data_IF_315800873476
#
_entry.id   IF_315800873476
#
_cell.length_a   1.000
_cell.length_b   1.000
_cell.length_c   1.000
_cell.angle_alpha   90.00
_cell.angle_beta   90.00
_cell.angle_gamma   90.00
#
_symmetry.space_group_name_H-M   'P 1'
#
loop_
_entity.id
_entity.type
_entity.pdbx_description
1 polymer ?
#
# COMPACT_ATOMS: atom_id res chain seq x y z
N UNK A 1 24.49 1.54 38.01
CA UNK A 1 23.20 1.66 37.40
C UNK A 1 22.65 2.55 36.58
N UNK A 2 22.63 3.36 36.81
CA UNK A 2 22.52 4.58 36.11
C UNK A 2 22.37 4.73 34.65
N UNK A 3 23.53 3.98 33.95
CA UNK A 3 23.45 4.22 32.66
C UNK A 3 22.57 3.44 31.70
N UNK A 4 22.58 2.47 32.15
CA UNK A 4 21.43 1.43 31.39
C UNK A 4 20.47 1.47 31.69
N UNK A 5 19.77 2.46 32.61
CA UNK A 5 18.61 3.17 32.99
C UNK A 5 18.59 3.98 31.34
N UNK A 6 19.56 4.76 30.90
CA UNK A 6 19.36 5.74 30.43
C UNK A 6 19.33 5.24 28.40
N UNK A 7 20.63 3.76 28.13
CA UNK A 7 20.05 3.34 26.90
C UNK A 7 18.64 2.79 26.72
N UNK A 8 18.32 2.44 27.26
CA UNK A 8 16.89 1.39 27.69
C UNK A 8 15.74 2.23 27.17
N UNK A 9 15.77 3.60 27.49
CA UNK A 9 14.57 5.00 27.26
C UNK A 9 15.04 5.71 25.92
N UNK A 10 16.48 5.66 25.96
CA UNK A 10 16.58 5.81 24.05
C UNK A 10 16.58 4.67 23.14
N UNK A 11 16.06 3.15 23.32
CA UNK A 11 15.77 2.78 22.48
C UNK A 11 14.08 2.42 21.97
N UNK A 12 13.27 2.84 23.29
CA UNK A 12 11.85 3.41 23.40
C UNK A 12 11.51 4.48 22.67
N UNK A 13 12.20 5.69 22.49
CA UNK A 13 12.32 6.80 22.01
C UNK A 13 12.47 6.65 20.49
N UNK A 14 13.52 5.52 20.10
CA UNK A 14 14.11 5.28 18.21
C UNK A 14 12.70 4.33 17.91
N UNK A 15 11.88 3.66 18.69
CA UNK A 15 10.79 3.01 18.32
C UNK A 15 9.59 3.40 17.91
N UNK A 16 9.53 4.54 19.16
CA UNK A 16 8.12 5.37 18.53
C UNK A 16 8.28 6.33 17.71
N UNK A 17 9.76 6.72 17.64
CA UNK A 17 9.76 7.75 16.34
C UNK A 17 9.65 6.96 14.69
N UNK A 18 9.59 5.71 14.91
CA UNK A 18 9.87 4.61 13.28
C UNK A 18 8.22 4.58 13.34
N UNK A 19 7.51 4.53 14.79
CA UNK A 19 6.14 4.73 14.00
C UNK A 19 5.10 5.45 13.65
N UNK A 20 5.73 6.49 13.73
CA UNK A 20 5.20 8.01 13.30
C UNK A 20 5.24 8.17 11.60
N UNK A 21 6.02 7.58 11.20
CA UNK A 21 6.76 7.74 9.57
C UNK A 21 4.93 7.49 9.30
N UNK A 22 4.35 8.40 8.50
CA UNK A 22 3.52 8.64 7.76
C UNK A 22 3.36 7.90 6.49
N UNK A 23 3.09 6.61 6.92
CA UNK A 23 2.87 5.37 5.38
C UNK A 23 1.84 5.76 4.48
N UNK A 24 2.24 6.30 3.54
CA UNK A 24 1.48 6.90 2.14
C UNK A 24 0.72 5.44 1.78
N UNK A 25 1.03 4.03 1.72
CA UNK A 25 0.67 3.03 1.61
C UNK A 25 0.43 2.15 2.47
N UNK A 26 -0.59 0.93 2.22
CA UNK A 26 -1.03 0.08 3.20
C UNK A 26 0.24 -1.20 2.66
N UNK A 27 0.97 -1.80 3.79
CA UNK A 27 1.78 -2.83 3.47
C UNK A 27 1.23 -4.13 4.64
N UNK A 28 1.98 -5.45 4.17
CA UNK A 28 1.66 -6.60 5.09
C UNK A 28 1.59 -6.14 6.45
N UNK A 29 1.94 -5.61 6.45
CA UNK A 29 1.51 -4.91 8.30
C UNK A 29 1.05 -4.13 9.10
N UNK A 30 -0.04 -3.38 8.05
CA UNK A 30 -1.06 -2.87 8.25
C UNK A 30 -1.84 -4.36 8.00
N UNK A 31 -1.83 -4.91 6.85
CA UNK A 31 -2.67 -6.05 6.38
C UNK A 31 -2.89 -6.86 7.40
N UNK A 32 -1.52 -7.49 8.19
CA UNK A 32 -1.89 -8.17 9.25
C UNK A 32 -2.26 -8.10 10.76
N UNK A 33 -2.07 -6.70 10.73
CA UNK A 33 -2.81 -5.99 11.72
C UNK A 33 -4.15 -5.77 12.19
N UNK A 34 -4.58 -5.88 10.76
CA UNK A 34 -6.34 -6.28 10.89
C UNK A 34 -7.34 -6.97 11.93
N UNK A 35 -6.32 -8.53 11.21
CA UNK A 35 -7.08 -9.54 12.37
C UNK A 35 -6.27 -8.93 14.47
N UNK A 36 -5.23 -7.95 14.32
CA UNK A 36 -5.36 -7.98 15.75
C UNK A 36 -6.43 -6.20 16.49
N UNK A 37 -6.89 -5.67 15.25
CA UNK A 37 -7.98 -4.39 15.23
C UNK A 37 -9.34 -4.82 15.10
N UNK A 38 -9.88 -5.81 14.35
CA UNK A 38 -11.02 -6.34 14.22
C UNK A 38 -11.73 -6.85 15.42
N UNK A 39 -12.77 -6.51 16.22
CA UNK A 39 -13.09 -6.39 17.28
C UNK A 39 -14.91 -7.49 17.28
N UNK A 40 -14.66 -7.76 16.11
CA UNK A 40 -16.02 -8.52 14.91
C UNK A 40 -15.57 -9.91 14.62
N UNK A 41 -13.77 -10.79 15.08
CA UNK A 41 -14.36 -11.95 14.61
C UNK A 41 -13.97 -11.91 13.47
N UNK A 42 -13.76 -13.08 12.50
CA UNK A 42 -13.45 -13.52 11.08
C UNK A 42 -14.30 -12.74 10.08
N UNK A 43 -15.97 -12.71 10.22
CA UNK A 43 -16.31 -12.27 9.57
C UNK A 43 -16.21 -10.40 9.17
N UNK A 44 -15.49 -9.79 10.26
CA UNK A 44 -15.20 -8.30 10.16
C UNK A 44 -13.56 -8.18 9.58
N UNK A 45 -12.99 -9.11 10.05
CA UNK A 45 -11.74 -8.91 9.32
C UNK A 45 -12.01 -9.36 7.65
N UNK A 46 -12.56 -10.04 7.68
CA UNK A 46 -13.03 -10.41 5.89
C UNK A 46 -13.39 -8.75 5.30
N UNK A 47 -14.70 -8.60 5.91
CA UNK A 47 -15.31 -7.40 5.77
C UNK A 47 -14.71 -6.06 5.69
N UNK A 48 -13.60 -5.88 6.48
CA UNK A 48 -12.23 -5.01 6.24
C UNK A 48 -11.82 -5.06 5.07
N UNK A 49 -11.29 -6.18 4.82
CA UNK A 49 -9.92 -6.70 3.75
C UNK A 49 -10.87 -6.53 2.19
N UNK A 50 -12.12 -6.45 2.43
CA UNK A 50 -12.75 -6.94 1.12
C UNK A 50 -13.06 -5.40 0.63
N UNK A 51 -13.13 -4.16 1.46
CA UNK A 51 -13.29 -3.27 1.49
C UNK A 51 -12.80 -2.63 1.07
N UNK A 52 -10.94 -2.63 1.41
CA UNK A 52 -9.96 -2.12 1.07
C UNK A 52 -9.58 -2.30 -0.70
N UNK A 53 -9.88 -3.69 -0.66
CA UNK A 53 -10.19 -3.95 -2.08
C UNK A 53 -10.90 -3.23 -3.38
N UNK A 54 -11.96 -3.37 -2.50
CA UNK A 54 -12.98 -2.63 -3.53
C UNK A 54 -12.46 -1.22 -3.62
N UNK A 55 -12.23 -0.33 -2.66
CA UNK A 55 -11.66 0.91 -2.64
C UNK A 55 -11.07 0.96 -3.56
N UNK A 56 -9.80 0.24 -4.17
CA UNK A 56 -8.43 0.01 -4.46
C UNK A 56 -8.89 -0.08 -6.12
N UNK A 57 -9.93 -0.77 -6.48
CA UNK A 57 -10.64 -1.15 -7.72
C UNK A 57 -11.75 0.21 -8.15
N UNK A 58 -12.49 0.55 -7.01
CA UNK A 58 -12.92 1.84 -7.66
C UNK A 58 -11.88 3.11 -7.62
N UNK A 59 -11.00 2.84 -6.87
CA UNK A 59 -9.78 4.23 -7.45
C UNK A 59 -9.46 4.04 -8.86
N UNK A 60 -9.03 2.57 -9.21
CA UNK A 60 -8.70 2.57 -10.48
C UNK A 60 -9.75 2.75 -11.79
N UNK A 61 -11.43 2.30 -11.72
CA UNK A 61 -11.92 2.35 -12.26
C UNK A 61 -12.07 4.35 -12.20
N UNK A 62 -12.24 4.81 -11.12
CA UNK A 62 -12.44 6.48 -11.32
C UNK A 62 -10.90 7.18 -11.82
N UNK A 63 -9.87 6.77 -12.05
CA UNK A 63 -8.80 7.53 -12.70
C UNK A 63 -8.80 6.85 -13.94
N UNK A 64 -9.54 5.20 -14.35
CA UNK A 64 -9.69 5.51 -15.82
C UNK A 64 -10.80 5.94 -16.76
N UNK A 65 -11.58 6.52 -15.73
CA UNK A 65 -13.03 6.72 -16.39
C UNK A 65 -12.44 8.41 -16.66
N UNK A 66 -11.45 9.35 -15.65
CA UNK A 66 -10.97 10.35 -16.06
C UNK A 66 -9.56 10.56 -17.16
N UNK A 67 -8.88 9.50 -17.20
CA UNK A 67 -8.39 9.28 -18.33
C UNK A 67 -8.82 9.11 -19.77
N UNK A 68 -10.21 8.21 -19.17
CA UNK A 68 -11.26 8.14 -20.78
C UNK A 68 -11.46 9.38 -21.27
N UNK A 69 -11.92 10.40 -20.35
CA UNK A 69 -12.69 11.60 -21.07
C UNK A 69 -11.54 12.48 -21.26
N UNK A 70 -10.87 12.36 -21.53
CA UNK A 70 -9.26 13.05 -22.13
C UNK A 70 -8.52 12.54 -23.33
N UNK A 71 -8.44 10.76 -23.20
CA UNK A 71 -7.76 10.23 -24.79
C UNK A 71 -8.41 8.66 -24.33
N UNK A 72 -9.19 8.68 -24.79
CA UNK A 72 -9.77 7.43 -24.71
C UNK A 72 -9.07 6.10 -24.99
N UNK A 73 -8.04 5.89 -26.33
CA UNK A 73 -6.88 5.27 -26.66
C UNK A 73 -5.96 5.06 -25.54
N UNK A 74 -5.81 6.14 -24.76
CA UNK A 74 -4.69 5.72 -23.50
C UNK A 74 -5.39 4.71 -22.53
N UNK A 75 -6.34 5.68 -21.91
CA UNK A 75 -7.12 4.79 -21.08
C UNK A 75 -7.15 3.13 -21.32
N UNK A 76 -8.01 3.40 -22.49
CA UNK A 76 -8.01 1.87 -23.14
C UNK A 76 -7.13 0.80 -23.30
N UNK A 77 -5.99 0.98 -23.20
CA UNK A 77 -4.58 0.79 -23.40
C UNK A 77 -3.73 0.22 -22.21
N UNK A 78 -3.89 1.13 -21.07
CA UNK A 78 -3.51 1.21 -19.84
C UNK A 78 -4.66 0.29 -18.88
N UNK A 79 -5.69 0.38 -19.02
CA UNK A 79 -6.80 -0.32 -18.15
C UNK A 79 -7.29 -1.39 -18.63
N UNK A 80 -7.07 -2.29 -20.11
CA UNK A 80 -7.75 -2.92 -20.74
C UNK A 80 -7.33 -4.51 -19.86
N UNK A 81 -6.22 -4.65 -19.21
CA UNK A 81 -5.29 -5.42 -18.82
C UNK A 81 -6.91 -6.07 -17.49
N UNK A 82 -7.25 -7.37 -18.37
CA UNK A 82 -7.97 -8.07 -17.91
C UNK A 82 -7.65 -8.44 -16.08
N UNK A 83 -7.30 -7.99 -15.13
CA UNK A 83 -7.05 -8.10 -13.93
C UNK A 83 -8.22 -9.00 -12.73
N UNK A 84 -8.89 -8.94 -13.61
CA UNK A 84 -10.02 -10.29 -12.89
C UNK A 84 -10.37 -11.91 -12.93
N UNK A 85 -8.35 -11.76 -12.77
CA UNK A 85 -8.57 -13.60 -12.83
C UNK A 85 -9.01 -14.23 -11.07
N UNK A 86 -8.99 -13.34 -10.30
CA UNK A 86 -9.40 -13.74 -8.62
C UNK A 86 -10.56 -12.79 -8.45
N UNK A 87 -11.39 -13.48 -7.62
CA UNK A 87 -12.61 -13.07 -6.87
C UNK A 87 -11.71 -12.04 -5.77
N UNK A 88 -12.56 -11.20 -4.76
CA UNK A 88 -11.91 -10.63 -3.70
C UNK A 88 -11.76 -11.29 -2.63
N UNK A 89 -12.38 -12.86 -2.59
CA UNK A 89 -12.29 -13.88 -1.44
C UNK A 89 -10.87 -14.70 -2.09
N UNK A 90 -10.70 -14.59 -3.13
CA UNK A 90 -9.77 -15.21 -3.30
C UNK A 90 -8.29 -14.42 -3.89
N UNK A 91 -8.23 -13.20 -3.73
CA UNK A 91 -7.20 -12.37 -3.55
C UNK A 91 -6.73 -12.08 -2.09
N UNK A 92 -7.75 -12.15 -0.78
CA UNK A 92 -7.19 -11.75 0.23
C UNK A 92 -7.19 -13.02 0.62
N UNK A 93 -7.09 -14.34 0.28
CA UNK A 93 -6.71 -15.78 0.59
C UNK A 93 -4.84 -15.75 0.01
N UNK A 94 -4.88 -15.77 -1.24
CA UNK A 94 -3.73 -15.23 -1.52
C UNK A 94 -2.79 -14.44 -1.38
N UNK A 95 -3.13 -13.31 -0.55
CA UNK A 95 -2.83 -11.84 0.26
C UNK A 95 -2.11 -12.45 1.80
N UNK A 96 -3.02 -12.87 2.46
CA UNK A 96 -3.02 -13.85 3.74
C UNK A 96 -1.37 -14.95 3.26
N UNK A 97 -1.42 -15.41 2.43
CA UNK A 97 -0.26 -15.72 1.95
C UNK A 97 0.67 -15.83 1.78
N UNK A 98 0.51 -14.59 0.96
CA UNK A 98 1.75 -13.79 0.37
C UNK A 98 2.34 -13.38 1.78
N UNK A 99 1.64 -12.84 2.41
CA UNK A 99 2.11 -12.13 3.96
C UNK A 99 2.26 -12.72 4.97
N UNK A 100 1.87 -14.18 4.75
CA UNK A 100 2.99 -14.85 5.72
C UNK A 100 4.10 -15.19 5.88
N UNK A 101 5.02 -14.83 4.76
CA UNK A 101 6.60 -14.35 4.50
C UNK A 101 6.29 -13.39 5.03
N UNK A 102 7.15 -13.42 6.02
CA UNK A 102 7.72 -12.34 7.14
C UNK A 102 8.74 -10.98 5.84
N UNK A 103 9.33 -11.49 5.24
CA UNK A 103 10.03 -10.99 4.09
C UNK A 103 9.49 -10.17 3.02
N UNK A 104 8.21 -11.01 3.27
CA UNK A 104 7.13 -9.90 2.25
C UNK A 104 6.32 -8.68 3.22
N UNK A 105 6.35 -8.32 4.30
CA UNK A 105 5.32 -7.60 4.57
C UNK A 105 6.15 -6.20 4.90
N UNK A 106 6.94 -5.87 3.93
CA UNK A 106 6.72 -4.73 3.55
C UNK A 106 7.04 -4.03 2.16
N UNK A 107 6.30 -5.26 1.20
CA UNK A 107 6.03 -4.95 -0.15
C UNK A 107 4.03 -4.28 0.42
N UNK A 108 3.76 -3.11 0.02
CA UNK A 108 2.16 -2.22 -0.45
C UNK A 108 2.04 -3.89 -0.79
N UNK A 109 0.34 -3.36 -0.26
CA UNK A 109 -0.43 -4.33 -0.53
C UNK A 109 -1.18 -4.02 -2.35
N UNK A 110 -0.83 -3.02 -2.57
CA UNK A 110 -1.20 -2.79 -3.92
C UNK A 110 -0.44 -3.18 -5.05
N UNK A 111 0.99 -3.32 -4.62
CA UNK A 111 1.64 -4.06 -5.41
C UNK A 111 1.67 -5.87 -5.25
N UNK A 112 1.24 -6.21 -4.18
CA UNK A 112 1.15 -7.57 -3.27
C UNK A 112 -0.07 -8.06 -4.30
N UNK A 113 -1.33 -7.12 -4.67
CA UNK A 113 -2.22 -7.77 -5.56
C UNK A 113 -2.08 -7.96 -6.88
N UNK A 114 -1.22 -7.25 -7.31
CA UNK A 114 -0.39 -7.71 -8.81
C UNK A 114 0.23 -8.83 -8.87
N UNK A 115 1.40 -9.36 -8.04
CA UNK A 115 1.99 -10.06 -7.52
C UNK A 115 1.35 -11.47 -7.37
N UNK A 116 -0.02 -11.46 -6.72
CA UNK A 116 -0.94 -12.60 -6.83
C UNK A 116 -1.61 -12.98 -7.92
N UNK A 117 -2.22 -11.84 -8.90
CA UNK A 117 -2.37 -11.87 -9.90
C UNK A 117 -1.68 -12.28 -11.04
N UNK A 118 -0.27 -12.11 -10.90
CA UNK A 118 0.83 -12.61 -12.07
C UNK A 118 0.88 -14.51 -11.58
N UNK A 119 0.72 -14.57 -10.34
CA UNK A 119 1.13 -16.10 -9.69
C UNK A 119 -0.49 -16.88 -10.33
N UNK A 120 -1.43 -16.07 -10.57
CA UNK A 120 -2.82 -16.83 -10.72
C UNK A 120 -2.72 -16.96 -12.01
N UNK A 121 -1.75 -16.00 -13.28
CA UNK A 121 -1.69 -16.35 -14.43
C UNK A 121 -0.72 -17.14 -14.85
N UNK A 122 -0.25 -17.48 -13.59
CA UNK A 122 1.17 -18.69 -13.78
C UNK A 122 2.12 -17.48 -14.80
N UNK A 123 2.21 -16.35 -14.20
CA UNK A 123 3.72 -15.40 -15.09
C UNK A 123 4.68 -16.21 -14.09
N UNK A 124 6.28 -16.29 -14.97
CA UNK A 124 7.64 -16.89 -14.59
C UNK A 124 7.85 -16.30 -13.71
N UNK A 125 8.57 -16.97 -12.37
CA UNK A 125 8.75 -17.14 -11.54
C UNK A 125 10.18 -16.10 -11.74
N UNK A 126 10.67 -15.42 -12.52
CA UNK A 126 11.68 -14.73 -12.51
C UNK A 126 11.05 -13.19 -13.09
N UNK A 127 9.85 -13.22 -13.32
CA UNK A 127 9.48 -12.28 -13.89
C UNK A 127 8.65 -11.72 -12.69
N UNK A 128 8.33 -12.46 -11.37
CA UNK A 128 7.61 -12.17 -10.71
C UNK A 128 8.64 -11.66 -9.18
N UNK A 129 9.64 -12.14 -9.67
CA UNK A 129 10.68 -11.81 -8.34
C UNK A 129 11.74 -10.29 -8.67
N UNK A 130 11.81 -10.57 -10.36
CA UNK A 130 12.18 -9.10 -11.07
C UNK A 130 10.92 -8.21 -10.17
N UNK A 131 9.70 -8.21 -10.49
CA UNK A 131 9.01 -7.16 -9.98
C UNK A 131 8.83 -6.97 -8.32
N UNK A 132 8.75 -7.73 -7.34
CA UNK A 132 9.32 -7.78 -6.50
C UNK A 132 10.31 -6.97 -5.51
N UNK A 133 11.16 -7.12 -7.01
CA UNK A 133 12.63 -6.37 -6.43
C UNK A 133 12.35 -4.61 -7.12
N UNK A 134 11.73 -4.73 -8.17
CA UNK A 134 11.46 -3.14 -8.23
C UNK A 134 10.57 -2.58 -7.63
N UNK A 135 9.75 -3.75 -6.80
CA UNK A 135 9.12 -2.91 -5.88
C UNK A 135 9.81 -1.98 -4.67
N UNK A 136 10.78 -3.04 -4.46
CA UNK A 136 11.37 -2.71 -3.25
C UNK A 136 12.62 -1.36 -3.58
N UNK A 137 12.95 -1.05 -4.77
CA UNK A 137 13.43 -0.19 -5.15
C UNK A 137 13.11 1.04 -5.11
N UNK A 138 11.48 0.65 -5.86
CA UNK A 138 10.83 2.02 -5.74
C UNK A 138 10.52 2.28 -4.47
N UNK A 139 9.70 2.08 -3.56
CA UNK A 139 9.69 2.20 -2.49
C UNK A 139 10.67 3.13 -1.55
N UNK A 140 11.79 2.16 -1.51
CA UNK A 140 12.89 2.89 -0.76
C UNK A 140 13.11 3.97 -1.37
N UNK A 141 12.64 4.44 -3.03
CA UNK A 141 13.09 6.02 -3.80
C UNK A 141 12.22 6.54 -3.55
N UNK A 142 10.65 6.53 -2.91
CA UNK A 142 9.28 7.11 -2.36
C UNK A 142 9.84 7.51 -1.14
N UNK A 143 10.33 6.65 -0.38
CA UNK A 143 10.44 7.38 1.25
C UNK A 143 11.73 8.26 1.02
N UNK A 144 12.62 7.73 0.45
CA UNK A 144 13.35 9.05 0.40
C UNK A 144 13.78 9.91 -0.02
N UNK A 145 12.55 10.44 -0.79
CA UNK A 145 11.99 11.14 -1.63
C UNK A 145 10.71 12.26 -0.78
N UNK A 146 10.42 11.44 0.00
CA UNK A 146 9.46 11.88 1.45
C UNK A 146 10.03 13.02 2.17
N UNK A 147 10.95 12.01 2.94
CA UNK A 147 12.17 12.67 3.58
C UNK A 147 12.66 13.66 3.16
N UNK A 148 12.52 13.89 1.90
CA UNK A 148 13.43 15.12 1.68
C UNK A 148 12.52 16.88 0.84
N UNK A 149 11.34 16.45 2.09
CA UNK A 149 10.44 17.78 2.09
C UNK A 149 9.57 18.19 0.57
N UNK A 150 9.49 17.73 -0.18
CA UNK A 150 9.24 17.88 -1.23
C UNK A 150 7.43 17.82 -1.59
N UNK A 151 7.01 16.86 -0.99
CA UNK A 151 5.70 16.21 -0.70
C UNK A 151 4.88 16.96 0.64
N UNK A 152 5.60 17.14 1.56
CA UNK A 152 5.50 18.36 2.70
C UNK A 152 4.72 19.68 2.45
N UNK A 153 5.77 19.90 1.20
CA UNK A 153 6.31 21.54 0.76
C UNK A 153 4.35 21.45 -0.35
N UNK A 154 4.08 20.47 -0.81
CA UNK A 154 3.06 20.44 -1.86
C UNK A 154 1.90 20.56 -0.93
N UNK A 155 1.61 19.72 -0.41
CA UNK A 155 0.69 19.75 0.64
C UNK A 155 0.10 20.96 1.28
N UNK A 156 1.24 21.27 1.82
CA UNK A 156 1.38 22.77 2.48
C UNK A 156 0.84 24.02 1.85
N UNK A 157 1.40 23.76 0.21
CA UNK A 157 0.97 25.27 -0.20
C UNK A 157 -0.20 24.77 -0.75
N UNK A 158 -0.87 23.68 -0.94
CA UNK A 158 -2.33 23.10 -1.12
C UNK A 158 -3.34 23.32 -0.17
N UNK A 159 -2.57 23.26 0.87
CA UNK A 159 -3.63 23.72 2.00
C UNK A 159 -3.47 24.98 2.66
N UNK A 160 -2.82 25.87 1.99
CA UNK A 160 -2.82 27.35 2.08
C UNK A 160 -3.64 27.74 0.86
N UNK A 161 -3.14 27.22 -0.22
CA UNK A 161 -4.48 27.78 -1.25
C UNK A 161 -5.95 27.47 -1.05
N UNK A 162 -6.13 26.75 -0.48
CA UNK A 162 -7.88 25.86 0.13
C UNK A 162 -8.07 26.77 1.28
N UNK A 163 -7.22 27.16 2.06
CA UNK A 163 -7.53 27.70 3.35
C UNK A 163 -8.00 29.45 3.22
N UNK A 164 -7.10 29.93 1.98
CA UNK A 164 -7.35 31.24 1.53
C UNK A 164 -8.01 31.87 0.81
N UNK A 165 -9.25 31.00 0.72
CA UNK A 165 -10.49 30.56 -0.07
C UNK A 165 -11.22 31.49 0.49
N UNK A 166 -11.59 30.90 1.41
CA UNK A 166 -12.70 31.60 2.88
C UNK A 166 -12.52 32.92 3.12
N UNK A 167 -13.22 33.59 2.23
CA UNK A 167 -13.78 35.04 2.27
C UNK A 167 -14.69 35.12 1.71
#
# INVERSE_FOLDING_TARGET
MKIIITIILSFNLFSQVLEKQNKLLWDGTDWNNIEKRADGGTRSIYQIKSAYISGLLDGRLYYYLKAWAKERGFADNLYADKLDYLTNKETIRQLDRFYSDILMTYVPVVSAIIIVHMEAEQVSKKTIDLYIDQTKFWINELTINMEKDKMHNLLNQKQKKYSGNKR
#
